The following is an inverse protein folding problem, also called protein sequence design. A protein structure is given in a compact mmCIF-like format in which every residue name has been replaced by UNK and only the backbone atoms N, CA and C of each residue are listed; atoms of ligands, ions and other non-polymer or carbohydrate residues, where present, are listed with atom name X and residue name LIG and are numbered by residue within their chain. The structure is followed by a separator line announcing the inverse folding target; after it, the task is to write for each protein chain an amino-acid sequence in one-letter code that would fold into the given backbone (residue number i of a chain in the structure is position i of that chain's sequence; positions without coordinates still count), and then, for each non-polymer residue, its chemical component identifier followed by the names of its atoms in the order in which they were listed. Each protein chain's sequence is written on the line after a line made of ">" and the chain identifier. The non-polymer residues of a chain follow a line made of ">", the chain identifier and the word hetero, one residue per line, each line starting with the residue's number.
data_IF_723233132476
#
_entry.id   IF_723233132476
#
_cell.length_a   1.000
_cell.length_b   1.000
_cell.length_c   1.000
_cell.angle_alpha   90.00
_cell.angle_beta   90.00
_cell.angle_gamma   90.00
#
_symmetry.space_group_name_H-M   'P 1'
#
loop_
_entity.id
_entity.type
_entity.pdbx_description
1 polymer ?
#
# COMPACT_ATOMS: atom_id res chain seq x y z
N UNK A 1 23.45 -1.96 -7.08
CA UNK A 1 22.32 -2.85 -6.87
C UNK A 1 21.91 -2.38 -5.20
N UNK A 2 20.75 -1.86 -4.63
CA UNK A 2 20.52 -1.05 -3.40
C UNK A 2 19.66 -1.96 -3.07
N UNK A 3 18.75 -2.43 -2.18
CA UNK A 3 17.59 -2.86 -1.58
C UNK A 3 17.27 -2.28 -0.29
N UNK A 4 16.21 -1.82 -0.52
CA UNK A 4 14.96 -1.31 0.73
C UNK A 4 14.02 -2.11 1.53
N UNK A 5 14.49 -2.58 2.45
CA UNK A 5 13.31 -3.35 3.19
C UNK A 5 12.43 -2.49 4.58
N UNK A 6 11.70 -3.09 4.82
CA UNK A 6 10.34 -2.42 6.06
C UNK A 6 11.14 -3.25 7.47
N UNK A 7 11.36 -2.31 8.02
CA UNK A 7 11.44 -2.39 9.67
C UNK A 7 10.92 -4.06 9.74
N UNK A 8 10.96 -4.41 10.51
CA UNK A 8 10.65 -5.64 11.80
C UNK A 8 9.28 -5.74 11.76
N UNK A 9 8.71 -4.45 12.43
CA UNK A 9 7.50 -4.13 13.39
C UNK A 9 6.87 -3.59 12.18
N UNK A 10 6.68 -2.98 10.83
CA UNK A 10 6.31 -2.40 10.10
C UNK A 10 5.69 -3.40 9.28
N UNK A 11 6.32 -4.45 9.00
CA UNK A 11 6.57 -5.58 8.48
C UNK A 11 5.48 -6.81 8.87
N UNK A 12 5.72 -7.07 10.24
CA UNK A 12 4.22 -7.78 11.08
C UNK A 12 2.75 -6.46 11.12
N UNK A 13 3.01 -5.58 11.28
CA UNK A 13 1.78 -4.31 11.24
C UNK A 13 1.23 -4.32 9.56
N UNK A 14 1.78 -4.40 8.67
CA UNK A 14 1.07 -4.06 7.07
C UNK A 14 0.87 -5.49 7.23
N UNK A 15 1.70 -6.93 7.34
CA UNK A 15 1.36 -8.65 7.10
C UNK A 15 -0.19 -8.72 7.62
N UNK A 16 0.10 -8.76 9.34
CA UNK A 16 -0.58 -9.51 10.16
C UNK A 16 -1.65 -8.57 10.56
N UNK A 17 -1.73 -6.94 10.78
CA UNK A 17 -2.61 -6.36 11.66
C UNK A 17 -4.12 -6.34 11.05
N UNK A 18 -4.15 -6.88 9.97
CA UNK A 18 -5.71 -7.59 9.43
C UNK A 18 -5.83 -8.73 9.71
N UNK A 19 -5.34 -9.49 10.16
CA UNK A 19 -5.50 -10.78 10.61
C UNK A 19 -6.14 -10.51 12.20
N UNK A 20 -5.39 -9.90 12.81
CA UNK A 20 -5.57 -9.73 14.30
C UNK A 20 -6.99 -8.86 14.44
N UNK A 21 -7.37 -7.91 13.26
CA UNK A 21 -8.24 -7.24 13.59
C UNK A 21 -9.68 -7.83 13.39
N UNK A 22 -9.61 -8.58 12.18
CA UNK A 22 -10.23 -9.76 11.93
C UNK A 22 -11.03 -10.59 12.85
N UNK A 23 -9.76 -11.12 13.61
CA UNK A 23 -10.05 -12.39 14.74
C UNK A 23 -11.16 -11.33 15.67
N UNK A 24 -10.61 -10.10 16.01
CA UNK A 24 -11.52 -9.45 17.17
C UNK A 24 -13.00 -9.03 16.60
N UNK A 25 -12.85 -8.37 15.70
CA UNK A 25 -14.30 -8.28 15.07
C UNK A 25 -14.99 -9.39 14.76
N UNK A 26 -14.67 -10.43 14.44
CA UNK A 26 -15.13 -11.70 14.49
C UNK A 26 -16.16 -12.51 16.13
N UNK A 27 -15.26 -12.46 16.76
CA UNK A 27 -15.61 -12.48 18.43
C UNK A 27 -16.85 -11.72 18.33
N UNK A 28 -16.60 -10.36 18.57
CA UNK A 28 -18.07 -9.15 18.51
C UNK A 28 -18.69 -10.18 17.28
N UNK A 29 -18.64 -10.41 16.49
CA UNK A 29 -20.18 -11.14 15.57
C UNK A 29 -20.52 -12.00 16.20
N UNK A 30 -19.81 -13.22 16.71
CA UNK A 30 -20.19 -14.23 17.08
C UNK A 30 -20.87 -13.43 18.37
N UNK A 31 -20.64 -13.19 19.34
CA UNK A 31 -20.87 -13.04 20.58
C UNK A 31 -22.51 -11.99 19.79
N UNK A 32 -22.60 -10.72 19.03
CA UNK A 32 -23.47 -10.32 18.67
C UNK A 32 -25.04 -11.43 18.42
N UNK A 33 -24.74 -12.34 17.33
CA UNK A 33 -25.02 -13.54 17.22
C UNK A 33 -26.08 -14.05 17.89
N UNK A 34 -25.40 -14.62 18.87
CA UNK A 34 -25.43 -15.18 20.23
C UNK A 34 -26.81 -14.33 20.94
N UNK A 35 -26.37 -13.70 21.12
CA UNK A 35 -27.38 -12.50 21.80
C UNK A 35 -28.56 -12.00 20.89
N UNK A 36 -28.73 -12.22 19.60
CA UNK A 36 -29.50 -11.97 19.12
C UNK A 36 -31.34 -12.77 19.37
N UNK A 37 -31.23 -13.60 19.75
CA UNK A 37 -32.12 -14.54 20.46
C UNK A 37 -32.72 -14.06 21.54
N UNK A 38 -31.98 -13.06 22.59
CA UNK A 38 -32.17 -12.77 23.75
C UNK A 38 -32.64 -11.70 23.47
N UNK A 39 -32.37 -10.36 22.72
CA UNK A 39 -32.56 -9.15 21.90
C UNK A 39 -32.73 -9.09 20.44
N UNK A 40 -33.63 -8.68 19.88
CA UNK A 40 -33.30 -8.51 18.66
C UNK A 40 -32.30 -7.12 18.54
N UNK A 41 -32.52 -6.29 19.27
CA UNK A 41 -31.10 -4.99 19.07
C UNK A 41 -29.86 -5.54 18.76
N UNK A 42 -29.97 -6.82 19.14
CA UNK A 42 -28.22 -7.26 18.48
C UNK A 42 -27.81 -7.50 17.05
N UNK A 43 -28.89 -7.50 16.58
CA UNK A 43 -28.74 -7.48 15.05
C UNK A 43 -28.13 -6.03 14.63
N UNK A 44 -28.53 -5.24 14.97
CA UNK A 44 -27.53 -3.91 14.55
C UNK A 44 -26.23 -3.86 14.33
N UNK A 45 -25.07 -4.18 15.58
CA UNK A 45 -23.65 -4.54 15.48
C UNK A 45 -23.75 -5.81 14.55
N UNK A 46 -24.18 -6.84 14.94
CA UNK A 46 -23.99 -8.14 13.89
C UNK A 46 -23.60 -7.98 12.47
N UNK A 47 -24.60 -7.11 12.09
CA UNK A 47 -24.73 -6.26 10.35
C UNK A 47 -23.55 -5.18 10.62
N UNK A 48 -23.37 -4.61 11.60
CA UNK A 48 -22.31 -3.90 11.59
C UNK A 48 -20.40 -4.10 11.10
N UNK A 49 -20.59 -5.25 12.28
CA UNK A 49 -19.25 -6.09 12.44
C UNK A 49 -19.13 -6.71 10.78
N UNK A 50 -20.06 -7.32 10.80
CA UNK A 50 -19.77 -8.04 8.87
C UNK A 50 -19.77 -7.28 8.19
N UNK A 51 -20.20 -5.97 8.16
CA UNK A 51 -19.68 -5.41 7.34
C UNK A 51 -18.30 -4.44 7.10
N UNK A 52 -17.63 -4.58 8.56
CA UNK A 52 -16.35 -3.63 8.10
C UNK A 52 -15.85 -4.82 8.09
N UNK A 53 -15.80 -6.30 8.29
CA UNK A 53 -14.85 -7.48 8.33
C UNK A 53 -14.79 -7.85 6.13
N UNK A 54 -15.99 -7.18 5.95
CA UNK A 54 -16.23 -7.75 4.62
C UNK A 54 -15.12 -6.45 3.75
N UNK A 55 -15.16 -4.95 4.20
CA UNK A 55 -14.60 -4.26 3.66
C UNK A 55 -13.14 -4.05 4.17
N UNK A 56 -13.02 -4.69 4.88
CA UNK A 56 -11.35 -4.30 5.83
C UNK A 56 -10.45 -5.76 4.84
N UNK A 57 -11.09 -6.40 4.94
CA UNK A 57 -10.74 -7.71 4.23
C UNK A 57 -9.85 -7.85 2.33
N UNK A 58 -11.70 -6.97 1.64
CA UNK A 58 -11.55 -6.46 0.87
C UNK A 58 -10.23 -5.83 0.20
N UNK A 59 -10.03 -4.57 1.36
CA UNK A 59 -8.94 -3.32 0.93
C UNK A 59 -7.51 -4.28 1.40
N UNK A 60 -7.69 -5.26 2.37
CA UNK A 60 -6.40 -5.99 2.64
C UNK A 60 -6.12 -6.82 1.58
N UNK A 61 -6.62 -7.52 1.11
CA UNK A 61 -6.16 -8.50 -0.03
C UNK A 61 -6.00 -7.47 -1.19
N UNK A 62 -6.58 -6.73 -1.80
CA UNK A 62 -6.01 -5.71 -3.09
C UNK A 62 -5.03 -5.27 -2.85
N UNK A 63 -4.44 -4.54 -1.12
CA UNK A 63 -2.80 -4.11 -0.87
C UNK A 63 -2.13 -4.91 -0.73
N UNK A 64 -2.82 -6.67 -0.35
CA UNK A 64 -1.39 -7.52 -0.20
C UNK A 64 -0.56 -8.07 -1.79
N UNK A 65 -1.52 -7.33 -2.87
CA UNK A 65 -1.37 -7.76 -3.94
C UNK A 65 -0.53 -6.62 -5.04
N UNK A 66 -0.13 -6.06 -4.12
CA UNK A 66 0.51 -4.29 -4.39
C UNK A 66 1.67 -3.82 -4.27
N UNK A 67 1.58 -4.48 -2.82
CA UNK A 67 2.94 -3.66 -1.75
C UNK A 67 4.19 -4.53 -1.69
N UNK A 68 4.86 -4.61 -2.21
CA UNK A 68 6.57 -6.05 -1.62
C UNK A 68 6.71 -5.28 -0.12
N UNK A 69 7.92 -5.86 0.33
CA UNK A 69 8.14 -6.08 1.15
C UNK A 69 9.76 -5.72 1.17
N UNK A 70 10.38 -6.14 -0.26
CA UNK A 70 11.45 -5.66 0.22
C UNK A 70 11.90 -4.87 -2.13
N UNK A 71 12.14 -3.95 -1.83
CA UNK A 71 12.27 -3.52 -2.88
C UNK A 71 14.14 -2.91 -3.43
N UNK A 72 14.64 -3.47 -4.52
CA UNK A 72 15.94 -3.55 -4.75
C UNK A 72 15.95 -2.70 -6.08
N UNK A 73 16.69 -1.91 -6.23
CA UNK A 73 17.15 -1.03 -7.28
C UNK A 73 17.97 -1.23 -7.79
N UNK A 74 18.19 -1.77 -9.50
CA UNK A 74 19.04 -2.38 -10.02
C UNK A 74 19.43 -0.88 -11.29
N UNK A 75 20.49 -1.14 -11.93
CA UNK A 75 21.19 0.13 -12.78
C UNK A 75 19.59 0.74 -13.72
N UNK A 76 18.96 0.04 -14.17
CA UNK A 76 17.52 0.45 -15.22
C UNK A 76 16.37 -0.05 -14.38
N UNK A 77 16.15 -0.85 -13.59
CA UNK A 77 15.20 -1.53 -13.03
C UNK A 77 14.76 -1.74 -11.85
N UNK A 78 13.84 -1.26 -11.60
CA UNK A 78 12.77 -1.44 -10.09
C UNK A 78 12.29 -3.12 -9.99
N UNK A 79 13.21 -4.13 -9.07
CA UNK A 79 12.60 -5.01 -8.68
C UNK A 79 12.14 -5.27 -7.46
N UNK A 80 10.92 -5.78 -7.10
CA UNK A 80 9.95 -5.51 -6.04
C UNK A 80 9.45 -7.55 -5.74
N UNK A 81 9.67 -7.87 -4.48
CA UNK A 81 9.73 -8.98 -4.09
C UNK A 81 8.68 -9.06 -2.32
N UNK A 82 8.73 -10.36 -2.13
CA UNK A 82 8.44 -10.66 -0.82
C UNK A 82 7.01 -9.97 -1.05
N UNK A 83 6.14 -10.06 -1.48
CA UNK A 83 4.82 -9.96 -1.06
C UNK A 83 4.00 -10.75 -0.31
N UNK A 84 2.90 -10.33 0.35
CA UNK A 84 2.38 -11.35 1.25
C UNK A 84 1.86 -12.35 0.54
N UNK A 85 1.69 -13.40 0.89
CA UNK A 85 1.11 -14.88 0.55
C UNK A 85 1.41 -15.09 -0.50
N UNK A 86 2.53 -14.51 -1.17
CA UNK A 86 3.18 -15.03 -2.77
C UNK A 86 4.66 -14.64 -2.71
N UNK A 87 5.31 -15.83 -3.81
CA UNK A 87 6.48 -15.64 -4.11
C UNK A 87 6.74 -14.87 -5.18
N UNK A 88 5.97 -13.95 -6.07
CA UNK A 88 5.69 -13.20 -6.79
C UNK A 88 7.46 -12.22 -6.92
N UNK A 89 8.11 -12.22 -8.19
CA UNK A 89 8.97 -11.47 -8.47
C UNK A 89 8.13 -10.23 -9.37
N UNK A 90 8.69 -9.27 -9.23
CA UNK A 90 7.78 -8.09 -10.35
C UNK A 90 9.25 -6.93 -10.69
N UNK A 91 9.41 -6.88 -11.83
CA UNK A 91 10.42 -6.44 -12.56
C UNK A 91 10.16 -5.19 -13.44
N UNK A 92 9.71 -3.87 -12.62
CA UNK A 92 9.41 -3.05 -13.69
C UNK A 92 10.85 -2.19 -14.35
N UNK A 93 10.87 -1.44 -15.41
CA UNK A 93 12.33 -0.81 -15.89
C UNK A 93 11.42 0.63 -15.46
N UNK A 94 12.73 1.31 -15.18
CA UNK A 94 11.99 2.83 -15.19
C UNK A 94 11.41 3.69 -16.57
N UNK A 95 12.04 3.00 -17.72
CA UNK A 95 11.15 3.84 -18.97
C UNK A 95 10.53 3.40 -18.64
N UNK A 96 9.10 2.38 -18.72
CA UNK A 96 8.51 2.21 -18.59
C UNK A 96 7.28 2.82 -17.28
N UNK A 97 8.34 3.30 -16.60
CA UNK A 97 6.80 4.23 -15.54
C UNK A 97 6.15 5.33 -16.10
N UNK A 98 4.90 5.09 -16.32
CA UNK A 98 4.11 6.46 -16.93
C UNK A 98 3.84 7.17 -15.92
N UNK A 99 3.56 6.41 -14.39
CA UNK A 99 2.79 7.57 -13.46
C UNK A 99 3.34 7.02 -12.15
N UNK A 100 3.63 7.84 -11.33
CA UNK A 100 3.10 8.00 -9.86
C UNK A 100 2.71 8.80 -8.99
N UNK A 101 1.84 8.23 -8.02
CA UNK A 101 0.53 8.91 -7.53
C UNK A 101 0.44 8.28 -6.17
N UNK A 102 -0.51 9.11 -5.65
CA UNK A 102 -0.15 9.13 -3.89
C UNK A 102 1.24 9.54 -3.36
N UNK A 103 1.02 9.72 -1.92
CA UNK A 103 2.25 10.37 -1.01
C UNK A 103 1.68 11.59 -1.17
N UNK A 104 3.32 12.18 -1.24
CA UNK A 104 3.77 13.55 -1.78
C UNK A 104 3.03 14.02 -2.95
N UNK A 105 3.06 13.45 -3.92
CA UNK A 105 2.24 13.22 -5.25
C UNK A 105 1.02 14.00 -5.08
N UNK A 106 0.51 13.72 -4.13
CA UNK A 106 -1.38 13.94 -3.36
C UNK A 106 -1.41 14.80 -2.48
N UNK A 107 -0.39 15.32 -1.93
CA UNK A 107 -0.34 16.36 -1.18
C UNK A 107 -0.42 15.70 0.44
N UNK A 108 -0.52 14.24 0.44
CA UNK A 108 -0.84 13.58 1.50
C UNK A 108 0.16 12.89 1.52
N UNK A 109 1.35 13.23 2.34
CA UNK A 109 2.66 12.19 2.56
C UNK A 109 2.59 10.62 3.09
N UNK A 110 1.26 10.62 4.44
CA UNK A 110 0.81 9.22 5.18
C UNK A 110 0.08 8.50 4.14
N UNK A 111 -0.31 8.87 2.76
CA UNK A 111 -1.01 7.59 1.97
C UNK A 111 0.54 7.71 1.18
N UNK A 112 0.56 5.76 0.87
CA UNK A 112 1.13 5.25 0.50
C UNK A 112 1.71 6.11 -1.52
N UNK A 113 2.81 5.65 -1.98
CA UNK A 113 2.94 6.29 -3.33
C UNK A 113 2.98 5.09 -4.17
N UNK A 114 2.20 4.60 -4.90
CA UNK A 114 2.53 3.74 -6.44
C UNK A 114 3.14 4.33 -7.48
N UNK A 115 3.18 3.08 -8.14
CA UNK A 115 4.14 3.07 -9.79
C UNK A 115 3.50 2.33 -10.47
N UNK A 116 3.09 3.46 -11.30
CA UNK A 116 2.21 2.65 -12.43
C UNK A 116 3.18 2.07 -13.81
N UNK A 117 3.16 0.78 -14.09
CA UNK A 117 4.50 0.24 -15.65
C UNK A 117 3.24 0.03 -16.47
N UNK A 118 3.47 0.94 -17.92
CA UNK A 118 2.32 1.00 -18.70
C UNK A 118 2.94 -0.22 -19.75
N UNK A 119 3.91 -1.01 -19.23
CA UNK A 119 4.33 -2.40 -20.23
C UNK A 119 3.04 -3.48 -20.25
N UNK A 120 3.12 -3.81 -19.04
CA UNK A 120 1.76 -4.61 -18.83
C UNK A 120 0.75 -4.14 -17.28
N UNK A 121 0.50 -3.00 -17.54
CA UNK A 121 -0.49 -2.45 -16.56
C UNK A 121 -0.57 -2.90 -15.00
N UNK A 122 1.09 -2.93 -14.99
CA UNK A 122 1.18 -3.84 -13.30
C UNK A 122 1.30 -2.47 -12.37
N UNK A 123 0.40 -2.11 -11.01
CA UNK A 123 0.46 -1.65 -10.21
C UNK A 123 1.46 -1.63 -8.92
N UNK A 124 2.23 -1.03 -8.67
CA UNK A 124 3.06 -1.39 -6.88
C UNK A 124 2.85 -0.31 -6.47
N UNK A 125 2.86 -0.69 -4.73
CA UNK A 125 2.55 0.42 -4.00
C UNK A 125 3.93 0.33 -2.70
N UNK A 126 3.87 1.29 -1.96
CA UNK A 126 4.76 1.26 -1.14
C UNK A 126 4.42 2.46 -0.21
N UNK A 127 4.95 2.16 1.35
CA UNK A 127 4.56 3.23 2.29
C UNK A 127 6.10 4.03 2.54
N UNK A 128 5.94 5.22 3.01
CA UNK A 128 6.92 5.77 3.53
C UNK A 128 7.83 4.91 4.61
N UNK A 129 7.08 4.00 5.46
CA UNK A 129 7.75 3.18 6.50
C UNK A 129 9.08 2.28 5.74
N UNK A 130 8.94 1.94 4.43
CA UNK A 130 10.07 1.25 4.16
C UNK A 130 11.26 2.19 4.49
N UNK A 131 12.37 1.44 4.53
CA UNK A 131 13.78 2.11 5.35
C UNK A 131 14.47 3.02 4.43
N UNK A 132 15.34 4.26 4.74
CA UNK A 132 15.90 4.77 3.31
C UNK A 132 15.46 5.10 2.76
N UNK A 133 13.66 5.41 3.19
CA UNK A 133 12.53 6.04 2.06
C UNK A 133 12.66 7.12 1.28
N UNK A 134 13.38 8.23 2.17
CA UNK A 134 14.25 9.53 1.34
C UNK A 134 14.95 9.01 0.18
N UNK A 135 15.97 8.14 0.10
CA UNK A 135 16.80 7.63 -0.89
C UNK A 135 15.98 7.10 -1.37
N UNK A 136 15.27 5.89 -1.48
CA UNK A 136 14.60 5.22 -2.37
C UNK A 136 13.61 6.29 -3.23
N UNK A 137 12.75 7.13 -3.05
CA UNK A 137 12.45 7.78 -3.59
C UNK A 137 13.37 8.82 -4.44
N UNK A 138 14.02 9.43 -4.22
CA UNK A 138 15.19 10.16 -4.78
C UNK A 138 15.48 8.80 -6.03
N UNK A 139 15.99 7.95 -5.65
CA UNK A 139 16.65 7.03 -6.48
C UNK A 139 15.45 6.57 -7.62
N UNK A 140 14.11 6.59 -7.31
CA UNK A 140 13.33 6.50 -8.52
C UNK A 140 13.10 7.57 -9.43
N UNK A 141 13.02 8.95 -8.59
CA UNK A 141 12.88 9.90 -9.68
C UNK A 141 14.28 10.64 -10.08
N UNK A 142 15.32 9.75 -10.04
CA UNK A 142 16.60 10.46 -10.48
C UNK A 142 16.84 9.34 -12.22
N UNK A 143 15.63 8.05 -12.27
CA UNK A 143 15.59 7.07 -13.10
C UNK A 143 14.41 7.08 -13.97
N UNK A 144 13.41 7.62 -13.80
CA UNK A 144 12.42 8.13 -14.43
C UNK A 144 12.18 9.29 -15.69
N UNK A 145 11.48 8.56 -16.52
CA UNK A 145 11.60 9.74 -17.88
C UNK A 145 11.24 11.16 -17.15
N UNK A 146 12.43 11.82 -17.97
CA UNK A 146 12.48 13.34 -17.58
C UNK A 146 10.76 14.28 -17.61
N UNK A 147 10.38 13.74 -18.51
CA UNK A 147 8.66 14.13 -18.98
C UNK A 147 8.11 14.06 -17.79
N UNK A 148 7.71 12.83 -17.19
CA UNK A 148 7.38 12.36 -16.20
C UNK A 148 7.73 13.08 -14.61
N UNK A 149 9.17 13.36 -14.39
CA UNK A 149 9.47 14.18 -13.25
C UNK A 149 9.11 15.23 -13.40
N UNK A 150 9.47 16.21 -14.47
CA UNK A 150 8.43 17.57 -14.88
C UNK A 150 6.77 18.09 -14.46
N UNK A 151 6.49 16.87 -14.41
CA UNK A 151 5.07 17.34 -14.39
C UNK A 151 4.91 17.02 -13.52
N UNK A 152 5.20 15.25 -12.51
CA UNK A 152 5.25 15.35 -10.65
C UNK A 152 5.20 17.25 -9.73
N UNK A 153 6.94 17.24 -10.51
CA UNK A 153 7.56 18.94 -10.05
C UNK A 153 6.42 19.81 -10.11
N UNK A 154 5.60 20.22 -11.45
CA UNK A 154 4.78 20.93 -11.21
C UNK A 154 3.53 21.06 -10.58
N UNK A 155 3.30 19.29 -10.14
CA UNK A 155 2.11 18.92 -9.72
C UNK A 155 2.16 19.50 -8.03
N UNK A 156 3.16 18.97 -7.90
CA UNK A 156 3.79 19.13 -6.34
C UNK A 156 4.21 20.62 -5.37
N UNK A 157 4.53 21.58 -6.57
CA UNK A 157 4.75 22.76 -6.05
C UNK A 157 3.05 23.55 -6.31
N UNK A 158 2.36 23.09 -7.14
CA UNK A 158 1.09 23.55 -7.23
C UNK A 158 -0.09 23.47 -5.91
N UNK A 159 0.44 22.33 -5.29
CA UNK A 159 -0.30 21.63 -4.14
C UNK A 159 1.05 22.31 -2.88
N UNK A 160 1.51 22.99 -2.83
CA UNK A 160 1.62 23.53 -1.18
C UNK A 160 0.88 25.08 -1.37
N UNK A 161 0.45 24.71 -0.01
CA UNK A 161 -0.35 25.82 0.52
C UNK A 161 0.39 27.36 0.40
N UNK A 162 -0.13 28.15 0.09
CA UNK A 162 0.50 29.81 -0.08
C UNK A 162 0.23 29.87 1.27
N UNK A 163 2.07 29.79 2.20
CA UNK A 163 1.44 30.21 3.87
C UNK A 163 1.22 31.91 3.35
#
# INVERSE_FOLDING_TARGET
>A
METFKYSFFAKIIYRYGNIIATLMLSVHLISSIYYISEKIFFIIPAIINSAIIFYLNKYFFKTYKLFPFEITISNNKLICKDFFLSKKKIEIDFRNIDKLSGGIFSGYPTRPIYIHDKSNGTVIGFYSHVGNFQKLLTRILQNIPEKLYNELMKNVQRKKPTR
#
